data_IF_019737950100
#
_entry.id   IF_019737950100
#
_cell.length_a   1.000
_cell.length_b   1.000
_cell.length_c   1.000
_cell.angle_alpha   90.00
_cell.angle_beta   90.00
_cell.angle_gamma   90.00
#
_symmetry.space_group_name_H-M   'P 1'
#
loop_
_entity.id
_entity.type
_entity.pdbx_description
1 polymer ?
#
# COMPACT_ATOMS: atom_id res chain seq x y z
N UNK A 1 19.95 9.24 -15.30
CA UNK A 1 20.86 11.18 -15.61
C UNK A 1 19.53 12.16 -15.53
N UNK A 2 18.80 12.83 -15.19
CA UNK A 2 17.63 13.76 -14.25
C UNK A 2 17.71 14.59 -16.01
N UNK A 3 16.54 14.88 -16.39
CA UNK A 3 15.82 15.79 -17.24
C UNK A 3 16.01 17.34 -16.88
N UNK A 4 17.10 18.34 -17.71
CA UNK A 4 17.04 19.21 -17.09
C UNK A 4 16.19 20.40 -17.12
N UNK A 5 15.17 19.85 -17.48
CA UNK A 5 13.48 20.99 -17.44
C UNK A 5 13.06 20.72 -15.98
N UNK A 6 12.99 19.19 -15.88
CA UNK A 6 12.61 18.67 -14.31
C UNK A 6 13.59 19.03 -13.20
N UNK A 7 14.79 19.24 -13.54
CA UNK A 7 16.11 19.82 -12.66
C UNK A 7 16.08 21.19 -12.14
N UNK A 8 15.77 22.24 -13.24
CA UNK A 8 15.62 23.60 -13.24
C UNK A 8 14.43 23.39 -12.36
N UNK A 9 13.33 23.00 -12.51
CA UNK A 9 11.51 23.57 -12.39
C UNK A 9 11.92 22.99 -11.02
N UNK A 10 12.86 22.26 -10.18
CA UNK A 10 13.39 22.47 -8.45
C UNK A 10 14.36 22.88 -7.91
N UNK A 11 14.38 23.79 -8.87
CA UNK A 11 15.78 24.66 -8.44
C UNK A 11 17.08 24.48 -8.05
N UNK A 12 17.19 22.71 -8.91
CA UNK A 12 18.43 22.32 -8.16
C UNK A 12 17.87 21.38 -7.07
N UNK A 13 17.17 21.72 -6.49
CA UNK A 13 16.59 20.83 -5.11
C UNK A 13 15.51 19.93 -4.91
N UNK A 14 15.86 18.73 -5.85
CA UNK A 14 14.74 17.72 -5.55
C UNK A 14 14.20 17.04 -3.89
N UNK A 15 13.17 16.74 -4.12
CA UNK A 15 12.64 16.11 -2.83
C UNK A 15 13.39 14.78 -2.58
N UNK A 16 14.16 14.15 -1.31
CA UNK A 16 14.92 13.28 -1.24
C UNK A 16 14.41 11.88 -2.06
N UNK A 17 12.90 11.93 -1.30
CA UNK A 17 12.27 10.35 -1.26
C UNK A 17 11.05 10.59 -2.20
N UNK A 18 10.84 9.46 -3.26
CA UNK A 18 9.24 9.58 -3.90
C UNK A 18 8.90 8.32 -2.87
N UNK A 19 7.55 8.25 -2.98
CA UNK A 19 6.60 7.48 -2.01
C UNK A 19 5.69 6.72 -2.58
N UNK A 20 5.39 5.56 -2.80
CA UNK A 20 4.08 5.35 -4.05
C UNK A 20 3.34 4.17 -2.68
N UNK A 21 2.22 4.59 -2.68
CA UNK A 21 1.02 3.81 -1.92
C UNK A 21 0.36 3.00 -3.15
N UNK A 22 0.61 1.37 -2.54
CA UNK A 22 -0.05 0.34 -3.61
C UNK A 22 -1.08 -0.46 -2.81
N UNK A 23 -1.91 -0.87 -3.05
CA UNK A 23 -2.69 -2.12 -2.71
C UNK A 23 -1.61 -3.14 -2.94
N UNK A 24 -1.48 -4.75 -1.84
CA UNK A 24 -1.05 -5.78 -1.96
C UNK A 24 -1.42 -6.85 -3.26
N UNK A 25 -0.38 -7.15 -4.03
CA UNK A 25 -0.62 -8.01 -5.34
C UNK A 25 -2.08 -8.63 -5.38
N UNK A 26 -2.20 -9.34 -4.16
CA UNK A 26 -3.61 -9.74 -4.09
C UNK A 26 -4.69 -9.10 -3.53
N UNK A 27 -4.61 -8.22 -2.90
CA UNK A 27 -5.41 -7.27 -2.67
C UNK A 27 -6.41 -6.48 -3.76
N UNK A 28 -7.74 -5.94 -3.40
CA UNK A 28 -8.22 -5.30 -4.66
C UNK A 28 -7.60 -4.44 -4.84
N UNK A 29 -7.49 -3.98 -6.31
CA UNK A 29 -6.78 -3.30 -7.14
C UNK A 29 -7.42 -2.11 -7.55
N UNK A 30 -7.63 -0.95 -6.40
CA UNK A 30 -8.17 0.31 -6.27
C UNK A 30 -7.04 0.95 -5.56
N UNK A 31 -6.76 2.47 -6.50
CA UNK A 31 -6.06 3.71 -6.07
C UNK A 31 -5.91 3.81 -4.75
N UNK A 32 -4.64 4.07 -3.99
CA UNK A 32 -4.80 4.65 -2.43
C UNK A 32 -4.14 6.10 -2.64
N UNK A 33 -4.57 6.74 -1.31
CA UNK A 33 -3.95 7.71 -1.07
C UNK A 33 -2.64 7.38 0.08
N UNK A 34 -1.61 8.40 -0.09
CA UNK A 34 -0.75 7.49 1.08
C UNK A 34 1.10 8.03 -0.04
N UNK A 35 0.69 8.15 -1.34
CA UNK A 35 1.82 8.13 -2.11
C UNK A 35 2.50 9.69 -1.86
N UNK A 36 3.49 10.35 -1.91
CA UNK A 36 4.02 12.04 -2.13
C UNK A 36 5.32 11.69 -2.04
N UNK A 37 6.15 12.88 -1.78
CA UNK A 37 7.44 13.01 -1.69
C UNK A 37 7.77 13.20 -0.24
N UNK A 38 9.07 13.70 0.24
CA UNK A 38 9.74 13.63 1.45
C UNK A 38 11.03 14.15 1.28
N UNK A 39 11.34 15.29 1.72
CA UNK A 39 12.48 16.08 2.22
C UNK A 39 13.59 15.74 3.26
N UNK A 40 12.99 14.49 4.26
CA UNK A 40 14.35 14.19 4.59
C UNK A 40 14.59 13.45 4.42
N UNK A 41 16.05 12.98 5.26
CA UNK A 41 16.70 11.63 5.29
C UNK A 41 16.27 10.26 5.49
N UNK A 42 16.41 9.84 4.72
CA UNK A 42 15.97 7.88 4.58
C UNK A 42 15.16 7.29 5.40
N UNK A 43 16.96 7.53 6.60
CA UNK A 43 16.91 6.67 8.02
C UNK A 43 15.53 7.58 8.76
N UNK A 44 15.54 8.76 8.36
CA UNK A 44 14.75 9.37 9.50
C UNK A 44 13.21 8.89 9.26
N UNK A 45 12.75 8.80 7.80
CA UNK A 45 11.78 8.35 7.32
C UNK A 45 11.65 6.89 7.36
N UNK A 46 12.40 6.07 7.50
CA UNK A 46 12.22 5.19 7.84
C UNK A 46 11.99 5.04 9.38
N UNK A 47 12.65 5.17 10.13
CA UNK A 47 12.19 5.23 11.71
C UNK A 47 10.89 5.76 11.89
N UNK A 48 10.34 6.89 11.35
CA UNK A 48 9.57 7.25 11.24
C UNK A 48 7.83 6.39 10.79
N UNK A 49 8.27 5.51 9.66
CA UNK A 49 7.53 4.86 9.41
C UNK A 49 7.52 3.65 10.21
N UNK A 50 8.06 3.09 10.73
CA UNK A 50 8.01 1.84 11.34
C UNK A 50 7.74 1.99 12.92
N UNK A 51 7.95 3.28 13.49
CA UNK A 51 7.09 3.92 14.38
C UNK A 51 5.63 4.40 14.19
N UNK A 52 5.18 4.40 12.97
CA UNK A 52 3.61 4.69 12.42
C UNK A 52 2.91 3.44 12.60
N UNK A 53 3.67 2.26 11.75
CA UNK A 53 3.52 1.27 12.10
C UNK A 53 2.86 0.52 13.02
N UNK A 54 4.11 0.62 14.06
CA UNK A 54 4.20 -0.04 15.60
C UNK A 54 2.77 1.26 16.47
N UNK A 55 2.57 1.85 16.37
CA UNK A 55 1.78 3.12 17.24
C UNK A 55 0.24 3.12 16.42
N UNK A 56 0.33 2.13 14.84
CA UNK A 56 -0.69 2.48 14.15
C UNK A 56 -1.50 3.69 13.92
N UNK A 57 -0.72 4.35 13.43
CA UNK A 57 -0.70 5.60 12.92
C UNK A 57 -0.04 6.65 11.95
N UNK A 58 -0.30 7.73 11.65
CA UNK A 58 -0.12 8.12 10.19
C UNK A 58 0.17 7.08 9.27
N UNK A 59 0.94 7.02 8.68
CA UNK A 59 1.50 6.12 7.18
C UNK A 59 0.97 4.89 7.38
N UNK A 60 0.49 3.94 8.41
CA UNK A 60 0.02 3.16 8.82
C UNK A 60 -1.54 2.63 8.02
N UNK A 61 -2.45 4.29 7.81
CA UNK A 61 -3.47 3.92 7.13
C UNK A 61 -3.08 4.14 5.60
N UNK A 62 -3.98 3.66 4.75
CA UNK A 62 -4.16 4.39 3.67
C UNK A 62 -5.75 4.66 3.27
N UNK A 63 -6.31 5.37 2.22
CA UNK A 63 -7.37 5.03 1.71
C UNK A 63 -7.91 5.34 0.70
N UNK A 64 -8.84 4.88 0.11
CA UNK A 64 -9.10 4.70 -1.37
C UNK A 64 -9.30 6.17 -2.14
N UNK A 65 -8.49 6.70 -2.82
CA UNK A 65 -8.48 7.94 -3.85
C UNK A 65 -9.72 8.42 -4.16
N UNK A 66 -10.12 9.19 -3.20
CA UNK A 66 -11.66 10.38 -3.27
C UNK A 66 -12.75 9.26 -2.63
N UNK A 67 -12.37 8.36 -2.02
CA UNK A 67 -12.89 7.69 -0.73
C UNK A 67 -13.34 8.55 0.40
N UNK A 68 -13.69 7.53 1.68
CA UNK A 68 -14.15 8.08 3.07
C UNK A 68 -13.57 7.48 4.22
N UNK A 69 -13.63 7.91 5.43
CA UNK A 69 -12.19 6.95 6.34
C UNK A 69 -13.18 6.14 6.79
N UNK A 70 -14.30 5.41 5.85
CA UNK A 70 -14.74 4.05 6.61
C UNK A 70 -14.42 2.73 5.79
N UNK A 71 -14.85 1.79 6.77
CA UNK A 71 -13.95 0.51 7.14
C UNK A 71 -13.28 -0.13 5.36
N UNK A 72 -14.93 -0.04 5.16
CA UNK A 72 -14.63 -0.15 2.89
C UNK A 72 -13.39 0.49 2.08
N UNK A 73 -13.08 1.82 2.71
CA UNK A 73 -12.23 2.73 2.17
C UNK A 73 -10.81 2.58 2.79
N UNK A 74 -10.68 1.94 3.78
CA UNK A 74 -9.28 1.95 5.02
C UNK A 74 -8.38 1.04 4.46
N UNK A 75 -7.36 1.18 4.45
CA UNK A 75 -5.89 0.02 4.75
C UNK A 75 -5.09 0.38 5.40
N UNK A 76 -4.54 -1.05 5.35
CA UNK A 76 -2.85 -0.92 6.46
C UNK A 76 -1.84 -0.78 6.06
N UNK A 77 -0.92 -0.77 5.96
CA UNK A 77 0.04 -0.93 5.85
C UNK A 77 0.60 -2.42 6.59
N UNK A 78 1.14 -2.94 5.51
CA UNK A 78 1.78 -4.09 5.71
C UNK A 78 2.84 -4.74 5.35
N UNK A 79 3.57 -3.84 4.59
CA UNK A 79 5.22 -4.20 4.27
C UNK A 79 5.62 -2.81 3.40
N UNK A 80 6.62 -2.63 3.36
CA UNK A 80 7.33 -1.57 2.45
C UNK A 80 8.60 -2.54 1.69
N UNK A 81 9.09 -1.63 0.79
CA UNK A 81 10.34 -2.07 -0.01
C UNK A 81 11.56 -0.50 -0.42
N UNK A 82 12.30 -0.66 -0.12
CA UNK A 82 13.06 0.90 -0.69
C UNK A 82 14.12 0.52 -1.67
N UNK A 83 13.71 1.31 -2.96
CA UNK A 83 15.21 1.11 -3.65
C UNK A 83 15.76 2.13 -4.10
N UNK A 84 16.95 1.68 -3.83
CA UNK A 84 17.91 2.98 -4.16
C UNK A 84 18.88 2.93 -5.20
N UNK A 85 19.56 3.90 -5.83
CA UNK A 85 20.19 4.01 -7.42
C UNK A 85 21.23 5.35 -7.24
N UNK A 86 22.04 4.85 -7.84
CA UNK A 86 23.36 6.22 -7.72
C UNK A 86 22.93 6.88 -9.20
N UNK A 87 22.02 6.51 -9.85
CA UNK A 87 21.73 7.30 -11.09
C UNK A 87 20.92 7.84 -10.92
N UNK A 88 19.95 7.75 -9.54
CA UNK A 88 18.47 8.20 -9.48
C UNK A 88 18.70 9.57 -9.45
N UNK A 89 17.39 10.50 -9.30
CA UNK A 89 17.31 11.80 -8.86
C UNK A 89 16.91 11.63 -7.36
N UNK A 90 15.83 11.16 -6.82
CA UNK A 90 15.97 10.68 -5.37
C UNK A 90 16.77 9.73 -4.62
N UNK A 91 17.14 10.15 -3.42
CA UNK A 91 17.74 9.31 -2.62
C UNK A 91 17.58 7.78 -2.97
N UNK A 92 16.18 7.77 -2.41
CA UNK A 92 15.17 6.47 -2.71
C UNK A 92 13.85 6.64 -2.87
N UNK A 93 13.58 5.81 -3.79
CA UNK A 93 12.10 5.20 -4.11
C UNK A 93 11.26 3.92 -3.10
N UNK A 94 10.52 5.06 -2.32
CA UNK A 94 9.97 3.63 -1.44
C UNK A 94 8.47 3.33 -2.05
N UNK A 95 8.29 2.32 -2.05
CA UNK A 95 7.21 1.31 -1.99
C UNK A 95 6.14 0.66 -0.62
N UNK A 96 5.28 1.31 -0.58
CA UNK A 96 4.16 0.60 0.57
C UNK A 96 3.53 0.29 0.15
N UNK A 97 3.09 -1.07 0.78
CA UNK A 97 2.10 -2.05 0.41
C UNK A 97 0.64 -2.46 1.37
N UNK A 98 -0.34 -2.48 0.50
CA UNK A 98 -1.35 -2.07 1.82
C UNK A 98 -2.33 -3.17 2.08
N UNK A 99 -3.17 -3.52 2.74
CA UNK A 99 -4.20 -4.22 2.74
C UNK A 99 -5.49 -3.51 3.28
N UNK A 100 -6.78 -3.81 2.35
CA UNK A 100 -7.75 -3.35 2.93
C UNK A 100 -8.32 -3.97 4.20
N UNK A 101 -8.63 -3.24 5.20
CA UNK A 101 -9.56 -3.80 6.63
C UNK A 101 -10.12 -4.55 6.56
N UNK A 102 -11.01 -4.30 5.39
CA UNK A 102 -12.29 -5.21 4.69
C UNK A 102 -12.33 -5.04 3.12
N UNK A 103 -12.13 -6.57 2.58
CA UNK A 103 -11.83 -7.11 1.56
C UNK A 103 -13.25 -7.01 0.78
N UNK A 104 -13.99 -7.51 1.35
CA UNK A 104 -15.64 -7.71 1.04
C UNK A 104 -16.18 -6.34 0.90
N UNK A 105 -16.22 -5.82 2.17
CA UNK A 105 -17.17 -4.43 1.86
C UNK A 105 -16.60 -3.42 0.49
N UNK A 106 -15.14 -3.25 1.00
CA UNK A 106 -14.32 -2.81 -0.34
C UNK A 106 -14.20 -2.67 -1.78
N UNK A 107 -14.44 -4.62 -1.40
CA UNK A 107 -14.85 -5.15 -3.54
C UNK A 107 -16.56 -4.74 -4.01
N UNK A 108 -17.30 -4.78 -2.81
CA UNK A 108 -18.79 -4.76 -2.89
C UNK A 108 -18.63 -2.88 -3.15
N UNK A 109 -18.16 -2.26 -2.31
CA UNK A 109 -18.26 -0.76 -2.80
C UNK A 109 -17.69 -0.24 -4.47
N UNK A 110 -16.34 -0.62 -4.36
CA UNK A 110 -15.53 0.03 -5.46
C UNK A 110 -15.37 -1.12 -6.76
N UNK A 111 -15.68 -2.26 -6.72
CA UNK A 111 -15.73 -3.31 -7.74
C UNK A 111 -17.01 -3.92 -8.06
N UNK A 112 -17.83 -3.73 -7.48
CA UNK A 112 -19.48 -4.14 -7.38
C UNK A 112 -19.73 -5.64 -7.25
N UNK A 113 -21.10 -5.97 -6.45
CA UNK A 113 -21.34 -7.40 -5.87
C UNK A 113 -20.43 -8.40 -6.63
N UNK A 114 -20.25 -8.71 -7.46
CA UNK A 114 -20.10 -10.08 -8.59
C UNK A 114 -18.38 -10.12 -7.66
N UNK A 115 -17.72 -8.77 -7.96
CA UNK A 115 -15.98 -9.41 -7.17
C UNK A 115 -16.03 -9.75 -5.85
N UNK A 116 -17.23 -8.82 -4.93
CA UNK A 116 -17.33 -9.37 -3.69
C UNK A 116 -17.66 -11.03 -3.29
N UNK A 117 -18.92 -11.19 -4.18
CA UNK A 117 -19.21 -12.61 -4.12
C UNK A 117 -18.25 -13.78 -4.45
N UNK A 118 -17.41 -13.44 -5.81
CA UNK A 118 -16.49 -14.14 -6.20
C UNK A 118 -15.18 -14.10 -4.79
N UNK A 119 -15.13 -13.49 -3.59
CA UNK A 119 -14.02 -13.14 -2.82
C UNK A 119 -15.13 -14.21 -1.72
N UNK A 120 -15.75 -14.55 -2.33
CA UNK A 120 -16.85 -14.83 -0.51
C UNK A 120 -16.36 -16.33 -0.98
N UNK A 121 -16.93 -16.63 -2.39
CA UNK A 121 -16.62 -18.39 -3.21
C UNK A 121 -15.43 -18.76 -2.87
N UNK A 122 -14.31 -17.45 -2.88
CA UNK A 122 -12.82 -18.39 -3.27
C UNK A 122 -12.75 -18.40 -1.83
N UNK A 123 -12.92 -17.37 -0.67
CA UNK A 123 -12.83 -17.74 0.90
C UNK A 123 -13.53 -19.25 1.85
N UNK A 124 -14.36 -19.23 1.23
CA UNK A 124 -15.30 -20.93 1.50
C UNK A 124 -14.39 -22.16 1.01
N UNK A 125 -14.26 -21.68 -0.53
CA UNK A 125 -13.30 -22.77 -1.04
C UNK A 125 -12.00 -23.10 -0.10
N UNK A 126 -11.25 -21.91 0.32
CA UNK A 126 -10.08 -22.63 0.94
C UNK A 126 -10.28 -23.26 2.42
N UNK A 127 -11.37 -22.19 2.65
CA UNK A 127 -11.42 -22.97 4.45
C UNK A 127 -11.84 -24.63 4.42
N UNK A 128 -12.72 -24.97 2.88
CA UNK A 128 -12.91 -26.38 2.64
C UNK A 128 -11.71 -27.08 2.26
N UNK A 129 -10.67 -26.68 2.16
CA UNK A 129 -9.27 -27.13 1.60
C UNK A 129 -8.53 -27.55 2.81
N UNK A 130 -8.65 -26.78 3.71
CA UNK A 130 -7.95 -26.59 5.13
C UNK A 130 -8.56 -27.38 5.72
N UNK A 131 -9.70 -27.70 6.34
CA UNK A 131 -10.61 -28.71 6.75
C UNK A 131 -10.33 -29.80 6.12
N UNK A 132 -10.54 -30.25 5.13
CA UNK A 132 -10.26 -31.29 4.15
C UNK A 132 -8.58 -32.03 4.47
N UNK A 133 -8.07 -31.13 4.44
CA UNK A 133 -6.49 -31.63 5.34
C UNK A 133 -5.87 -31.58 6.23
N UNK A 134 -6.96 -31.22 7.44
CA UNK A 134 -6.72 -31.14 8.66
C UNK A 134 -7.43 -32.58 9.14
N UNK A 135 -7.95 -32.95 8.36
CA UNK A 135 -9.23 -33.89 8.64
C UNK A 135 -8.19 -35.46 8.14
N UNK A 136 -7.80 -35.32 7.55
CA UNK A 136 -6.73 -36.26 6.73
C UNK A 136 -5.53 -36.35 7.34
N UNK A 137 -5.50 -35.49 8.11
CA UNK A 137 -4.26 -35.59 9.34
C UNK A 137 -4.56 -36.40 10.36
N UNK A 138 -5.55 -36.45 10.70
CA UNK A 138 -5.96 -36.95 11.94
C UNK A 138 -6.44 -38.97 11.32
#
# INVERSE_FOLDING_TARGET
MMNPVVKDSWKGDPPRLYVIAEPLPNAPHVRLSGGGVADMPLDEYLNTLQKNYDNQSGKFFAYVKGGNKEEADTFTLQAWDVYTSPTSCYEALIHLYYAPINEYLCLKKHLGEKWAQKYLDESEKREAAINALTTALH
#
